data_IF_821014899912
#
_entry.id   IF_821014899912
#
_cell.length_a   1.000
_cell.length_b   1.000
_cell.length_c   1.000
_cell.angle_alpha   90.00
_cell.angle_beta   90.00
_cell.angle_gamma   90.00
#
_symmetry.space_group_name_H-M   'P 1'
#
loop_
_entity.id
_entity.type
_entity.pdbx_description
1 polymer ?
#
# COMPACT_ATOMS: atom_id res chain seq x y z
N UNK A 1 10.40 16.06 -2.13
CA UNK A 1 11.86 15.51 -2.74
C UNK A 1 11.27 14.47 -2.80
N UNK A 2 11.83 13.71 -4.02
CA UNK A 2 11.37 12.26 -4.78
C UNK A 2 12.43 11.24 -4.39
N UNK A 3 12.56 10.09 -4.15
CA UNK A 3 13.69 9.38 -3.24
C UNK A 3 13.29 7.83 -3.46
N UNK A 4 13.99 6.78 -3.90
CA UNK A 4 13.96 5.72 -3.82
C UNK A 4 13.30 5.09 -2.58
N UNK A 5 12.27 3.98 -2.83
CA UNK A 5 11.45 3.82 -1.79
C UNK A 5 12.48 2.56 -1.05
N UNK A 6 12.45 3.08 0.59
CA UNK A 6 13.11 2.08 1.42
C UNK A 6 12.37 1.04 2.18
N UNK A 7 13.28 0.28 3.30
CA UNK A 7 12.04 -0.60 3.95
C UNK A 7 11.19 -0.28 4.99
N UNK A 8 12.04 0.95 5.79
CA UNK A 8 11.42 1.74 6.51
C UNK A 8 9.94 2.62 6.49
N UNK A 9 10.38 2.62 4.62
CA UNK A 9 9.09 3.48 4.51
C UNK A 9 7.76 2.55 3.87
N UNK A 10 7.93 1.50 4.06
CA UNK A 10 6.80 0.13 3.63
C UNK A 10 5.64 -0.03 4.58
N UNK A 11 5.78 0.48 5.26
CA UNK A 11 4.55 0.34 6.24
C UNK A 11 3.93 1.52 6.26
N UNK A 12 4.40 2.86 5.88
CA UNK A 12 4.15 3.84 5.74
C UNK A 12 3.44 4.37 4.37
N UNK A 13 4.20 3.60 3.46
CA UNK A 13 3.22 4.11 2.25
C UNK A 13 2.28 2.52 1.81
N UNK A 14 1.92 1.40 2.55
CA UNK A 14 1.15 0.59 2.50
C UNK A 14 -0.28 0.95 3.56
N UNK A 15 -0.04 1.78 4.38
CA UNK A 15 -0.85 2.65 5.11
C UNK A 15 -1.94 3.76 4.37
N UNK A 16 -0.53 4.33 3.50
CA UNK A 16 -1.33 5.57 2.31
C UNK A 16 -2.04 4.86 1.32
N UNK A 17 -1.84 3.65 1.13
CA UNK A 17 -2.39 2.51 -0.17
C UNK A 17 -3.53 2.31 0.37
N UNK A 18 -3.72 1.62 1.58
CA UNK A 18 -4.92 1.22 2.49
C UNK A 18 -6.04 2.77 2.48
N UNK A 19 -5.91 3.61 3.18
CA UNK A 19 -6.64 4.42 3.70
C UNK A 19 -7.03 5.21 2.34
N UNK A 20 -5.96 5.64 1.16
CA UNK A 20 -6.66 6.41 -0.26
C UNK A 20 -7.39 5.55 -1.14
N UNK A 21 -7.47 4.11 -0.89
CA UNK A 21 -7.82 3.21 -1.93
C UNK A 21 -9.54 3.19 -0.90
N UNK A 22 -9.50 2.67 0.43
CA UNK A 22 -10.41 2.90 1.27
C UNK A 22 -11.48 4.08 0.80
N UNK A 23 -10.56 5.33 0.73
CA UNK A 23 -11.83 6.89 0.23
C UNK A 23 -12.26 6.84 -0.79
N UNK A 24 -11.02 6.75 -1.73
CA UNK A 24 -11.13 6.34 -3.67
C UNK A 24 -12.42 5.93 -4.11
N UNK A 25 -12.24 4.31 -3.58
CA UNK A 25 -13.00 3.65 -3.78
C UNK A 25 -14.05 2.78 -2.95
N UNK A 26 -15.00 3.93 -2.50
CA UNK A 26 -15.72 3.54 -1.48
C UNK A 26 -16.79 2.55 -1.96
N UNK A 27 -17.27 2.47 -3.55
CA UNK A 27 -18.09 1.52 -3.79
C UNK A 27 -17.55 0.01 -4.09
N UNK A 28 -16.03 -0.16 -3.66
CA UNK A 28 -15.93 -1.63 -3.43
C UNK A 28 -15.83 -1.87 -2.34
N UNK A 29 -15.99 -3.68 -1.38
CA UNK A 29 -15.98 -3.61 0.01
C UNK A 29 -14.75 -3.27 0.40
N UNK A 30 -14.65 -2.78 1.83
CA UNK A 30 -13.47 -2.66 2.81
C UNK A 30 -13.02 -4.00 3.15
N UNK A 31 -12.97 -5.46 3.20
CA UNK A 31 -12.60 -6.70 3.24
C UNK A 31 -11.84 -6.66 2.38
N UNK A 32 -12.18 -6.61 1.36
CA UNK A 32 -10.98 -7.13 -0.67
C UNK A 32 -9.47 -5.99 -0.05
N UNK A 33 -9.90 -4.85 0.01
CA UNK A 33 -8.68 -4.02 0.83
C UNK A 33 -8.19 -4.08 2.27
N UNK A 34 -8.45 -5.11 2.80
CA UNK A 34 -8.14 -5.44 4.31
C UNK A 34 -7.36 -6.71 3.99
N UNK A 35 -7.76 -7.53 3.04
CA UNK A 35 -7.58 -9.01 3.09
C UNK A 35 -6.05 -9.11 2.16
N UNK A 36 -6.06 -7.98 1.34
CA UNK A 36 -4.77 -7.83 0.38
C UNK A 36 -3.69 -7.30 0.80
N UNK A 37 -4.04 -6.13 2.06
CA UNK A 37 -3.08 -5.25 2.86
C UNK A 37 -1.63 -6.37 2.97
N UNK A 38 -1.35 -7.36 3.45
CA UNK A 38 -0.06 -7.94 3.90
C UNK A 38 0.31 -8.46 2.59
N UNK A 39 -0.43 -8.98 1.74
CA UNK A 39 0.41 -9.37 -0.17
C UNK A 39 0.61 -7.97 -0.13
N UNK A 40 -0.23 -6.98 -0.05
CA UNK A 40 0.48 -5.57 -1.04
C UNK A 40 1.91 -5.12 -0.10
N UNK A 41 1.41 -5.32 0.85
CA UNK A 41 3.08 -4.84 1.57
C UNK A 41 3.80 -5.56 1.53
N UNK A 42 4.07 -7.14 1.27
CA UNK A 42 5.07 -7.86 1.36
C UNK A 42 5.41 -7.10 -0.28
N UNK A 43 4.50 -7.45 -1.72
CA UNK A 43 5.13 -7.10 -3.01
C UNK A 43 5.58 -5.48 -3.13
N UNK A 44 5.11 -5.06 -1.99
CA UNK A 44 6.28 -3.00 -1.97
C UNK A 44 7.61 -3.26 -1.49
N UNK A 45 7.39 -4.13 -0.42
CA UNK A 45 8.98 -4.65 -0.21
C UNK A 45 10.07 -5.46 -1.40
N UNK A 46 9.78 -5.66 -2.04
CA UNK A 46 10.12 -6.49 -2.94
C UNK A 46 10.14 -5.77 -4.28
N UNK A 47 9.51 -4.64 -4.65
CA UNK A 47 9.35 -3.91 -5.71
C UNK A 47 10.77 -2.89 -5.57
N UNK A 48 11.63 -3.10 -6.76
CA UNK A 48 12.19 -2.15 -6.90
C UNK A 48 11.62 -0.68 -7.73
N UNK A 49 11.62 -0.03 -6.72
CA UNK A 49 11.13 1.39 -7.56
C UNK A 49 11.86 1.73 -8.16
N UNK A 50 12.29 1.56 -9.30
CA UNK A 50 13.17 2.04 -10.53
C UNK A 50 13.14 3.40 -10.45
#
# INVERSE_FOLDING_TARGET
MIRKLLNRDIDRVTDIWLKTNLKAHYFISNQYWKSDYELVKEMMSQSEVC
#
